data_IF_210105994373
#
_entry.id   IF_210105994373
#
_cell.length_a   1.000
_cell.length_b   1.000
_cell.length_c   1.000
_cell.angle_alpha   90.00
_cell.angle_beta   90.00
_cell.angle_gamma   90.00
#
_symmetry.space_group_name_H-M   'P 1'
#
loop_
_entity.id
_entity.type
_entity.pdbx_description
1 polymer ?
#
# COMPACT_ATOMS: atom_id res chain seq x y z
N UNK A 1 -80.70 -10.28 -20.32
CA UNK A 1 -81.25 -9.22 -19.73
C UNK A 1 -79.86 -8.26 -19.36
N UNK A 2 -79.63 -7.34 -20.09
CA UNK A 2 -79.41 -5.84 -19.54
C UNK A 2 -78.61 -5.70 -18.61
N UNK A 3 -77.59 -5.15 -18.72
CA UNK A 3 -77.19 -3.88 -18.49
C UNK A 3 -77.18 -2.87 -17.86
N UNK A 4 -75.88 -2.86 -17.04
CA UNK A 4 -75.55 -1.33 -16.43
C UNK A 4 -74.32 -0.92 -15.72
N UNK A 5 -73.29 -0.37 -16.63
CA UNK A 5 -72.88 0.54 -16.71
C UNK A 5 -72.58 1.48 -15.12
N UNK A 6 -71.28 1.94 -15.14
CA UNK A 6 -71.42 3.12 -14.14
C UNK A 6 -70.77 2.83 -13.07
N UNK A 7 -69.06 3.26 -12.89
CA UNK A 7 -68.18 4.83 -11.53
C UNK A 7 -67.47 3.50 -10.92
N UNK A 8 -66.71 4.51 -10.87
CA UNK A 8 -65.48 4.60 -9.59
C UNK A 8 -63.84 3.70 -9.78
N UNK A 9 -63.40 4.68 -10.10
CA UNK A 9 -61.68 4.44 -9.24
C UNK A 9 -61.07 2.95 -9.24
N UNK A 10 -59.95 2.91 -10.06
CA UNK A 10 -58.90 3.50 -9.24
C UNK A 10 -57.66 3.32 -10.25
N UNK A 11 -57.24 4.45 -10.77
CA UNK A 11 -55.56 4.83 -11.04
C UNK A 11 -54.53 3.78 -10.30
N UNK A 12 -54.29 2.82 -10.35
CA UNK A 12 -53.57 1.78 -10.15
C UNK A 12 -51.89 2.12 -11.09
N UNK A 13 -51.56 3.00 -10.85
CA UNK A 13 -49.72 3.08 -10.76
C UNK A 13 -49.45 1.93 -10.18
N UNK A 14 -49.35 0.76 -10.80
CA UNK A 14 -48.28 -0.05 -10.75
C UNK A 14 -46.93 -0.63 -11.51
N UNK A 15 -45.58 0.56 -10.68
CA UNK A 15 -44.69 1.01 -11.22
C UNK A 15 -43.74 -0.26 -10.99
N UNK A 16 -43.88 -1.31 -11.53
CA UNK A 16 -43.11 -2.66 -12.00
C UNK A 16 -41.58 -2.17 -11.64
N UNK A 17 -40.84 -2.49 -9.86
CA UNK A 17 -40.18 -1.97 -9.54
C UNK A 17 -38.10 -2.08 -10.09
N UNK A 18 -37.77 -1.63 -10.90
CA UNK A 18 -36.34 -1.72 -10.92
C UNK A 18 -35.96 -2.15 -9.73
N UNK A 19 -35.77 -3.82 -9.48
CA UNK A 19 -34.84 -3.98 -8.43
C UNK A 19 -33.09 -3.49 -8.72
N UNK A 20 -33.29 -2.21 -7.83
CA UNK A 20 -31.85 -1.59 -7.52
C UNK A 20 -31.47 -3.00 -6.76
N UNK A 21 -30.33 -3.80 -7.40
CA UNK A 21 -29.47 -4.33 -6.97
C UNK A 21 -27.93 -3.27 -6.40
N UNK A 22 -28.61 -2.63 -4.56
CA UNK A 22 -27.86 -1.93 -3.83
C UNK A 22 -26.76 -3.39 -3.47
N UNK A 23 -25.36 -3.26 -3.70
CA UNK A 23 -24.58 -3.86 -4.21
C UNK A 23 -23.89 -3.11 -2.75
N UNK A 24 -24.09 -4.32 -1.72
CA UNK A 24 -23.35 -3.85 -0.04
C UNK A 24 -21.91 -3.98 -0.14
N UNK A 25 -21.95 -3.04 -0.31
CA UNK A 25 -19.85 -2.70 -0.15
C UNK A 25 -19.38 -3.46 0.87
N UNK A 26 -18.92 -4.55 0.78
CA UNK A 26 -18.09 -5.38 2.02
C UNK A 26 -17.02 -3.96 2.48
N UNK A 27 -16.81 -3.00 3.21
CA UNK A 27 -15.87 -2.49 3.51
C UNK A 27 -15.66 -3.32 4.48
N UNK A 28 -14.52 -3.39 4.76
CA UNK A 28 -13.82 -4.38 5.72
C UNK A 28 -13.63 -3.74 7.56
N UNK A 29 -14.81 -4.65 8.20
CA UNK A 29 -14.44 -3.52 9.12
C UNK A 29 -13.29 -4.03 10.43
N UNK A 30 -12.83 -2.51 10.52
CA UNK A 30 -11.48 -1.80 10.56
C UNK A 30 -11.54 -1.86 12.26
N UNK A 31 -10.86 -3.06 12.46
CA UNK A 31 -10.30 -3.00 14.20
C UNK A 31 -9.70 -1.69 14.33
N UNK A 32 -9.95 -0.79 15.60
CA UNK A 32 -9.32 0.05 16.18
C UNK A 32 -7.96 -0.22 17.10
N UNK A 33 -7.96 -1.54 17.59
CA UNK A 33 -6.70 -1.69 18.32
C UNK A 33 -5.62 -2.40 17.22
N UNK A 34 -6.00 -3.05 15.79
CA UNK A 34 -4.99 -3.36 14.94
C UNK A 34 -3.65 -2.94 15.05
N UNK A 35 -2.81 -3.38 14.58
CA UNK A 35 -1.58 -2.61 14.62
C UNK A 35 -1.39 -2.05 13.56
N UNK A 36 -0.65 -0.30 13.57
CA UNK A 36 -0.54 0.27 12.29
C UNK A 36 0.92 0.51 12.54
N UNK A 37 1.09 1.95 11.55
CA UNK A 37 2.63 2.29 11.32
C UNK A 37 2.48 3.44 10.39
N UNK A 38 3.57 4.15 10.59
CA UNK A 38 3.84 5.40 10.15
C UNK A 38 5.50 5.55 9.24
N UNK A 39 5.59 5.87 8.22
CA UNK A 39 7.17 6.59 8.02
C UNK A 39 7.12 7.28 8.37
N UNK A 40 8.65 7.95 8.52
CA UNK A 40 8.90 8.83 8.82
C UNK A 40 8.94 9.96 7.48
N UNK A 41 9.16 9.74 6.29
CA UNK A 41 9.14 9.70 4.75
C UNK A 41 8.67 8.56 4.41
N UNK A 42 7.59 8.69 3.07
CA UNK A 42 7.24 8.02 2.03
C UNK A 42 7.69 8.32 0.96
N UNK A 43 8.59 8.73 0.82
CA UNK A 43 9.70 9.30 -0.67
C UNK A 43 10.89 9.26 0.14
N UNK A 44 11.81 8.46 -0.55
CA UNK A 44 13.37 8.69 -0.28
C UNK A 44 13.66 9.31 -1.77
N UNK A 45 14.20 10.25 -1.35
CA UNK A 45 14.93 10.90 -2.87
C UNK A 45 16.13 10.44 -2.77
N UNK A 46 17.30 9.98 -3.59
CA UNK A 46 18.59 9.60 -3.86
C UNK A 46 19.56 10.18 -4.51
N UNK A 47 18.81 11.68 -4.88
CA UNK A 47 19.22 12.34 -5.85
C UNK A 47 20.20 11.90 -6.56
N UNK A 48 21.50 12.52 -7.04
CA UNK A 48 22.32 12.10 -8.18
C UNK A 48 23.27 11.24 -7.56
N UNK A 49 23.27 9.86 -8.13
CA UNK A 49 24.50 8.74 -7.59
C UNK A 49 24.96 8.30 -8.76
N UNK A 50 26.52 8.40 -8.36
CA UNK A 50 27.35 7.78 -9.17
C UNK A 50 27.29 6.26 -9.37
N UNK A 51 27.88 6.07 -10.68
CA UNK A 51 27.84 5.14 -11.20
C UNK A 51 28.06 3.52 -10.38
N UNK A 52 27.92 2.38 -10.48
CA UNK A 52 28.30 1.61 -8.96
C UNK A 52 28.62 1.82 -8.00
N UNK A 53 28.12 2.69 -7.47
CA UNK A 53 28.15 3.72 -6.25
C UNK A 53 27.04 2.68 -5.44
N UNK A 54 27.06 2.63 -3.96
CA UNK A 54 26.28 1.88 -2.63
C UNK A 54 24.79 2.67 -3.15
N UNK A 55 23.92 1.95 -3.83
CA UNK A 55 22.49 2.15 -3.72
C UNK A 55 21.96 1.98 -2.18
N UNK A 56 22.75 2.16 -1.07
CA UNK A 56 22.10 1.54 0.09
C UNK A 56 21.49 2.92 1.10
N UNK A 57 19.68 2.49 1.05
CA UNK A 57 18.81 3.69 1.66
C UNK A 57 18.10 2.96 2.69
N UNK A 58 18.05 3.50 3.83
CA UNK A 58 17.23 2.99 4.54
C UNK A 58 15.58 4.08 5.09
N UNK A 59 14.63 2.92 5.20
CA UNK A 59 12.84 3.83 5.86
C UNK A 59 12.81 3.61 7.24
N UNK A 60 12.93 4.79 7.62
CA UNK A 60 12.36 4.31 9.36
C UNK A 60 11.03 4.28 9.27
N UNK A 61 10.57 4.33 10.42
CA UNK A 61 9.01 3.63 10.83
C UNK A 61 8.67 4.01 12.20
N UNK A 62 7.99 4.05 12.64
CA UNK A 62 7.03 3.83 13.96
C UNK A 62 5.46 3.46 14.09
N UNK A 63 5.67 1.74 14.97
CA UNK A 63 3.81 1.30 15.00
C UNK A 63 3.64 2.09 16.10
N UNK A 64 2.66 2.96 15.31
CA UNK A 64 1.39 3.86 15.70
C UNK A 64 0.08 3.16 16.16
N UNK A 65 0.27 1.74 15.90
CA UNK A 65 -0.59 0.64 16.54
C UNK A 65 -1.05 0.59 18.03
N UNK A 66 -1.80 -0.22 18.34
CA UNK A 66 -2.18 -0.45 19.84
C UNK A 66 -1.41 -1.93 19.68
N UNK A 67 -1.25 -2.70 18.66
CA UNK A 67 -0.47 -4.25 19.02
C UNK A 67 0.29 -4.10 17.88
N UNK A 68 1.36 -5.59 18.65
CA UNK A 68 2.81 -6.05 17.89
C UNK A 68 2.48 -5.96 16.32
N UNK A 69 3.25 -4.88 15.74
CA UNK A 69 3.57 -4.88 14.12
C UNK A 69 4.59 -5.91 13.60
N UNK A 70 4.11 -6.58 12.69
CA UNK A 70 4.99 -7.67 11.90
C UNK A 70 4.86 -7.16 10.67
N UNK A 71 6.23 -7.18 10.32
CA UNK A 71 6.33 -7.23 8.18
C UNK A 71 6.41 -8.35 8.02
N UNK A 72 5.78 -9.20 7.20
CA UNK A 72 5.71 -10.22 6.37
C UNK A 72 6.67 -9.86 5.50
N UNK A 73 6.40 -8.63 4.30
CA UNK A 73 7.49 -8.73 3.05
C UNK A 73 7.54 -7.57 2.76
N UNK A 74 9.03 -7.59 2.18
CA UNK A 74 9.07 -6.06 1.63
C UNK A 74 9.18 -6.77 0.11
N UNK A 75 8.87 -6.14 -1.06
CA UNK A 75 8.87 -6.30 -2.13
C UNK A 75 9.24 -4.54 -3.08
N UNK A 76 10.04 -4.81 -3.74
CA UNK A 76 10.52 -3.68 -4.95
C UNK A 76 9.26 -4.06 -6.51
N UNK A 77 8.79 -2.96 -7.09
CA UNK A 77 8.46 -3.05 -8.39
C UNK A 77 9.19 -3.88 -9.13
N UNK A 78 10.52 -3.21 -9.07
CA UNK A 78 11.22 -4.23 -10.31
C UNK A 78 12.37 -4.87 -9.39
N UNK A 79 13.14 -6.21 -10.15
CA UNK A 79 14.58 -6.54 -9.30
C UNK A 79 15.37 -5.75 -9.24
N UNK A 80 15.29 -4.52 -9.69
CA UNK A 80 16.60 -3.24 -9.20
C UNK A 80 16.56 -2.52 -8.01
N UNK A 81 15.60 -3.29 -7.11
CA UNK A 81 15.70 -3.11 -5.71
C UNK A 81 16.23 -4.08 -4.94
N UNK A 82 16.84 -4.36 -4.47
CA UNK A 82 17.21 -5.54 -3.41
C UNK A 82 16.58 -5.04 -1.88
N UNK A 83 15.68 -6.08 -1.67
CA UNK A 83 15.59 -6.36 -0.23
C UNK A 83 15.90 -6.98 0.65
N UNK A 84 16.88 -7.99 0.39
CA UNK A 84 17.77 -8.60 1.35
C UNK A 84 18.83 -7.85 1.03
N UNK A 85 19.69 -7.68 2.26
CA UNK A 85 20.75 -7.22 2.40
C UNK A 85 21.60 -8.30 2.97
N UNK A 86 23.02 -8.36 2.74
CA UNK A 86 23.85 -9.41 3.01
C UNK A 86 23.26 -10.91 3.48
N UNK A 87 22.08 -11.03 2.69
CA UNK A 87 21.48 -12.82 2.57
C UNK A 87 20.51 -12.69 3.86
N UNK A 88 20.05 -11.60 4.14
CA UNK A 88 18.91 -11.37 5.06
C UNK A 88 17.94 -10.26 4.76
N UNK A 89 17.01 -10.25 5.50
CA UNK A 89 15.76 -9.51 5.08
C UNK A 89 16.09 -8.01 5.81
N UNK A 90 16.00 -7.22 5.02
CA UNK A 90 16.42 -5.80 4.91
C UNK A 90 15.44 -5.03 5.83
N UNK A 91 14.32 -5.89 6.29
CA UNK A 91 13.64 -5.38 7.81
C UNK A 91 13.49 -6.32 9.22
N UNK A 92 12.99 -5.85 9.81
CA UNK A 92 12.89 -6.33 11.39
C UNK A 92 11.89 -7.88 11.07
N UNK A 93 12.24 -8.90 11.23
CA UNK A 93 11.67 -10.15 11.53
C UNK A 93 10.56 -10.20 12.49
N UNK A 94 11.17 -9.28 13.45
CA UNK A 94 10.88 -9.68 15.31
C UNK A 94 9.62 -8.48 15.61
N UNK A 95 8.46 -9.07 16.09
CA UNK A 95 7.72 -7.99 16.23
C UNK A 95 7.73 -6.49 17.01
N UNK A 96 7.61 -5.41 16.42
CA UNK A 96 7.74 -3.97 16.44
C UNK A 96 6.36 -3.63 17.27
N UNK A 97 7.20 -3.09 18.83
CA UNK A 97 5.82 -3.11 19.72
C UNK A 97 5.32 -1.45 19.58
N UNK A 98 4.38 -1.65 20.23
CA UNK A 98 3.92 -0.44 19.99
C UNK A 98 4.58 1.05 20.96
N UNK A 99 4.80 2.05 19.52
CA UNK A 99 5.12 3.01 20.01
C UNK A 99 6.93 2.99 19.50
N UNK A 100 7.35 1.73 19.64
CA UNK A 100 8.89 1.48 18.92
C UNK A 100 8.98 1.89 17.18
N UNK A 101 10.03 2.22 16.61
CA UNK A 101 10.50 2.42 15.77
C UNK A 101 11.14 1.04 15.21
N UNK A 102 11.03 0.99 14.16
CA UNK A 102 12.12 0.00 12.99
C UNK A 102 12.47 0.82 11.54
N UNK A 103 12.96 -0.43 11.35
CA UNK A 103 14.10 0.49 9.71
C UNK A 103 14.12 -0.95 8.97
N UNK A 104 13.47 -0.49 7.56
CA UNK A 104 13.85 -1.58 5.98
C UNK A 104 14.60 -0.61 5.47
N UNK A 105 15.90 -1.66 5.06
CA UNK A 105 16.66 -0.90 4.51
C UNK A 105 16.70 -1.88 3.19
N UNK A 106 17.33 -0.97 1.62
CA UNK A 106 16.99 -1.56 0.62
C UNK A 106 17.98 -1.05 0.04
N UNK A 107 18.75 -2.11 -1.06
CA UNK A 107 19.76 -1.42 -2.26
C UNK A 107 19.49 -1.01 -3.20
N UNK A 108 19.18 -0.20 -4.15
CA UNK A 108 19.02 0.16 -5.38
C UNK A 108 20.27 -0.40 -6.48
N UNK A 109 19.69 -0.89 -7.70
CA UNK A 109 20.79 -0.72 -8.78
C UNK A 109 21.45 0.16 -9.35
N UNK A 110 23.01 0.69 -8.48
CA UNK A 110 23.27 1.70 -9.68
C UNK A 110 24.35 1.89 -10.65
N UNK A 111 23.57 0.33 -11.54
CA UNK A 111 24.67 -0.01 -12.84
C UNK A 111 23.21 0.73 -13.59
N UNK A 112 22.26 0.89 -13.43
CA UNK A 112 21.26 1.15 -13.96
C UNK A 112 20.94 2.91 -14.57
N UNK A 113 22.22 3.19 -15.42
CA UNK A 113 22.26 4.30 -15.66
C UNK A 113 20.62 5.13 -16.19
N UNK A 114 20.56 6.66 -15.69
CA UNK A 114 19.48 6.87 -15.62
C UNK A 114 18.29 7.74 -14.49
N UNK A 115 17.26 8.30 -15.05
CA UNK A 115 16.37 8.68 -13.84
C UNK A 115 15.43 7.56 -13.48
N UNK A 116 15.42 6.95 -11.91
CA UNK A 116 14.10 6.36 -11.91
C UNK A 116 13.18 6.72 -10.94
N UNK A 117 11.68 6.79 -10.81
CA UNK A 117 10.80 6.78 -10.11
C UNK A 117 10.25 4.84 -9.92
N UNK A 118 10.70 4.62 -8.76
CA UNK A 118 9.88 3.35 -8.47
C UNK A 118 9.23 3.28 -7.14
N UNK A 119 8.37 2.15 -6.99
CA UNK A 119 7.82 1.78 -5.62
C UNK A 119 8.18 0.86 -4.85
N UNK A 120 7.66 0.58 -3.65
CA UNK A 120 8.21 -0.58 -2.48
C UNK A 120 7.06 -0.68 -2.16
N UNK A 121 6.53 -1.98 -2.23
CA UNK A 121 5.45 -2.69 -1.40
C UNK A 121 5.94 -3.19 0.06
N UNK A 122 5.30 -3.12 1.62
CA UNK A 122 5.81 -3.02 2.78
C UNK A 122 4.64 -4.15 3.03
N UNK A 123 4.26 -5.67 3.10
CA UNK A 123 3.36 -6.21 3.58
C UNK A 123 3.32 -6.23 4.96
N UNK A 124 2.74 -6.26 6.13
CA UNK A 124 2.30 -6.47 7.13
C UNK A 124 0.77 -7.34 7.70
N UNK A 125 0.78 -7.47 8.89
CA UNK A 125 -0.56 -7.92 9.80
C UNK A 125 -1.25 -6.18 10.43
N UNK A 126 -0.63 -5.24 9.39
CA UNK A 126 -1.59 -3.77 10.00
C UNK A 126 -3.06 -3.56 9.70
N UNK A 127 -3.65 -2.35 10.33
CA UNK A 127 -4.68 -2.56 9.49
C UNK A 127 -4.75 -2.22 7.99
N UNK A 128 -3.78 -1.97 7.45
CA UNK A 128 -4.21 -1.68 5.92
C UNK A 128 -2.45 -2.86 5.65
N UNK A 129 -2.97 -4.09 5.43
CA UNK A 129 -1.94 -4.58 4.86
C UNK A 129 -0.58 -4.66 4.08
N UNK A 130 -0.84 -3.77 3.01
CA UNK A 130 0.12 -2.98 2.71
C UNK A 130 0.10 -1.85 2.10
N UNK A 131 1.02 -1.20 2.52
CA UNK A 131 1.56 -0.16 2.59
C UNK A 131 2.70 0.37 1.53
N UNK A 132 2.57 1.34 0.47
CA UNK A 132 3.66 1.61 -1.06
C UNK A 132 4.11 2.72 -0.35
N UNK A 133 5.74 2.87 -0.94
CA UNK A 133 6.61 3.97 -0.45
C UNK A 133 7.57 4.07 -1.90
N UNK A 134 8.24 5.36 -1.94
CA UNK A 134 8.54 5.43 -3.41
C UNK A 134 9.97 5.87 -3.07
N UNK A 135 10.52 5.78 -3.77
CA UNK A 135 12.17 6.19 -4.63
C UNK A 135 12.03 7.12 -5.43
N UNK A 136 13.01 7.49 -5.43
CA UNK A 136 13.62 7.88 -6.86
C UNK A 136 14.98 8.90 -6.94
N UNK A 137 15.42 9.04 -8.04
CA UNK A 137 17.17 9.72 -8.19
C UNK A 137 17.07 9.48 -9.75
N UNK A 138 18.61 9.49 -9.74
CA UNK A 138 19.32 9.65 -11.59
C UNK A 138 20.36 8.90 -10.75
N UNK A 139 20.90 7.72 -11.49
CA UNK A 139 21.87 7.20 -12.27
C UNK A 139 22.87 7.95 -12.97
N UNK A 140 24.01 8.83 -13.12
CA UNK A 140 25.09 9.08 -13.64
C UNK A 140 25.35 8.01 -14.14
N UNK A 141 26.37 8.79 -15.70
CA UNK A 141 26.93 7.85 -16.60
C UNK A 141 27.90 7.49 -15.54
N UNK A 142 29.02 6.49 -16.33
CA UNK A 142 30.05 5.89 -15.88
C UNK A 142 30.92 7.40 -16.55
N UNK A 143 31.75 7.85 -15.36
CA UNK A 143 32.88 8.59 -16.09
C UNK A 143 34.39 7.62 -16.33
N UNK A 144 34.46 8.09 -17.80
CA UNK A 144 35.38 7.53 -18.87
C UNK A 144 36.46 7.85 -18.30
#
# INVERSE_FOLDING_TARGET
MHSFLIKYCVAFFFILGLKCFAQETVVPKLDPNAPDFKFETELIDFGKVAYDANGLREFKFTNTGRAPLIITNVVGECGCTSTSIDGKPGWPTEPILPGKKGVIKIKYDTKRIGVFEKSITVSSNARFANKKIKIKGEILAQKS
#
